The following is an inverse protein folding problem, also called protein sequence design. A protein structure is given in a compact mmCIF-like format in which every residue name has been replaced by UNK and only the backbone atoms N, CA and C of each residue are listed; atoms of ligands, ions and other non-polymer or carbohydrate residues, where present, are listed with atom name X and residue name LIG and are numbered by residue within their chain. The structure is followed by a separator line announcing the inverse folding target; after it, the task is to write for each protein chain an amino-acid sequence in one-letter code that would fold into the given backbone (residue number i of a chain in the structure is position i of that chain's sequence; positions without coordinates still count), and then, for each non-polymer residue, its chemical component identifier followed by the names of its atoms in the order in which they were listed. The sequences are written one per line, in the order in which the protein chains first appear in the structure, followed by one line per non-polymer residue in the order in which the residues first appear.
data_IF_203175231499
#
_entry.id   IF_203175231499
#
_cell.length_a   1.000
_cell.length_b   1.000
_cell.length_c   1.000
_cell.angle_alpha   90.00
_cell.angle_beta   90.00
_cell.angle_gamma   90.00
#
_symmetry.space_group_name_H-M   'P 1'
#
loop_
_entity.id
_entity.type
_entity.pdbx_description
1 polymer ?
#
# COMPACT_ATOMS: atom_id res chain seq x y z
N UNK A 1 7.18 -16.75 21.35
CA UNK A 1 7.21 -18.04 20.27
C UNK A 1 7.87 -16.63 18.91
N UNK A 2 8.95 -16.95 18.42
CA UNK A 2 9.46 -16.50 17.21
C UNK A 2 8.49 -16.30 16.07
N UNK A 3 7.82 -15.28 15.90
CA UNK A 3 6.80 -15.51 15.03
C UNK A 3 7.28 -15.53 13.83
N UNK A 4 8.45 -15.83 13.58
CA UNK A 4 8.71 -15.97 11.79
C UNK A 4 8.34 -17.09 11.82
N UNK A 5 7.88 -17.13 10.57
CA UNK A 5 7.10 -18.53 9.33
C UNK A 5 7.25 -18.28 7.90
N UNK A 6 7.72 -19.47 7.69
CA UNK A 6 7.78 -19.34 6.21
C UNK A 6 7.10 -19.00 5.67
N UNK A 7 7.28 -17.93 4.19
CA UNK A 7 6.02 -17.71 3.15
C UNK A 7 6.15 -18.40 2.32
N UNK A 8 5.55 -19.72 1.93
CA UNK A 8 5.64 -20.95 1.45
C UNK A 8 4.29 -21.57 1.27
N UNK A 9 4.07 -22.65 0.21
CA UNK A 9 4.69 -22.14 -1.54
C UNK A 9 4.45 -20.76 -2.05
N UNK A 10 5.05 -20.53 -2.49
CA UNK A 10 4.35 -19.45 -3.63
C UNK A 10 3.93 -19.59 -5.13
N UNK A 11 2.97 -19.26 -5.22
CA UNK A 11 2.54 -19.92 -7.05
C UNK A 11 2.41 -18.62 -7.55
N UNK A 12 2.64 -18.33 -8.33
CA UNK A 12 2.36 -17.47 -9.52
C UNK A 12 0.84 -17.46 -10.65
N UNK A 13 0.29 -15.86 -10.98
CA UNK A 13 -0.38 -15.87 -11.69
C UNK A 13 0.18 -14.40 -12.58
N UNK A 14 1.02 -14.78 -14.08
CA UNK A 14 1.42 -13.94 -15.14
C UNK A 14 0.32 -13.19 -15.46
N UNK A 15 0.45 -11.88 -15.39
CA UNK A 15 -0.40 -10.53 -16.05
C UNK A 15 0.16 -10.16 -17.33
N UNK A 16 -0.44 -9.27 -17.78
CA UNK A 16 -0.54 -8.74 -19.10
C UNK A 16 0.80 -7.69 -19.06
N UNK A 17 1.02 -7.28 -18.11
CA UNK A 17 1.76 -5.75 -17.90
C UNK A 17 2.92 -6.51 -16.54
N UNK A 18 3.58 -4.99 -15.93
CA UNK A 18 4.34 -5.76 -15.03
C UNK A 18 3.58 -4.00 -14.10
N UNK A 19 4.25 -5.00 -12.24
CA UNK A 19 3.99 -4.08 -11.56
C UNK A 19 2.73 -3.92 -10.73
N UNK A 20 2.16 -5.18 -10.48
CA UNK A 20 0.73 -5.04 -9.68
C UNK A 20 0.99 -4.40 -8.41
N UNK A 21 1.18 -2.70 -7.84
CA UNK A 21 1.62 -2.72 -7.06
C UNK A 21 0.72 -2.75 -5.41
N UNK A 22 -0.84 -2.51 -6.15
CA UNK A 22 -1.77 -2.86 -4.97
C UNK A 22 -2.68 -3.67 -5.73
N UNK A 23 -3.08 -4.83 -4.56
CA UNK A 23 -3.97 -6.00 -4.85
C UNK A 23 -5.05 -6.25 -3.59
N UNK A 24 -6.32 -5.98 -3.70
CA UNK A 24 -7.58 -5.55 -3.40
C UNK A 24 -8.61 -6.89 -3.81
N UNK A 25 -9.55 -7.22 -3.05
CA UNK A 25 -10.03 -8.81 -2.92
C UNK A 25 -11.32 -8.31 -3.24
N UNK A 26 -12.26 -8.90 -4.18
CA UNK A 26 -13.71 -8.22 -4.76
C UNK A 26 -14.71 -9.50 -3.42
N UNK A 27 -16.25 -9.28 -3.36
CA UNK A 27 -16.62 -10.22 -2.48
C UNK A 27 -17.01 -11.59 -3.14
N UNK A 28 -16.64 -11.63 -4.39
CA UNK A 28 -16.71 -13.38 -5.02
C UNK A 28 -14.83 -13.48 -4.98
N UNK A 29 -14.00 -13.40 -4.53
CA UNK A 29 -12.86 -13.62 -4.24
C UNK A 29 -11.89 -13.54 -5.57
N UNK A 30 -12.23 -12.80 -6.47
CA UNK A 30 -11.59 -12.29 -7.49
C UNK A 30 -10.36 -11.12 -6.78
N UNK A 31 -9.52 -10.88 -7.38
CA UNK A 31 -8.48 -9.43 -6.80
C UNK A 31 -8.22 -8.62 -8.51
N UNK A 32 -8.61 -7.94 -7.90
CA UNK A 32 -8.11 -6.27 -9.12
C UNK A 32 -6.94 -5.79 -8.36
N UNK A 33 -5.73 -5.54 -9.63
CA UNK A 33 -4.70 -5.11 -9.43
C UNK A 33 -4.24 -3.76 -10.52
N UNK A 34 -3.50 -2.98 -10.09
CA UNK A 34 -3.17 -2.01 -11.27
C UNK A 34 -1.73 -1.88 -11.63
N UNK A 35 -2.12 -2.16 -12.69
CA UNK A 35 -0.20 -2.33 -13.86
C UNK A 35 0.63 -0.76 -13.96
N UNK A 36 1.75 -1.11 -14.32
CA UNK A 36 2.65 0.16 -14.62
C UNK A 36 2.10 1.26 -15.69
N UNK A 37 1.64 0.20 -16.71
CA UNK A 37 1.21 0.81 -17.89
C UNK A 37 -0.39 1.87 -18.07
N UNK A 38 -1.03 1.62 -16.18
CA UNK A 38 -2.34 2.55 -16.35
C UNK A 38 -3.46 1.79 -16.52
N UNK A 39 -3.23 0.15 -16.47
CA UNK A 39 -4.30 -0.56 -17.10
C UNK A 39 -4.39 -1.51 -15.65
N UNK A 40 -5.77 -1.67 -15.34
CA UNK A 40 -6.42 -2.40 -13.55
C UNK A 40 -6.97 -3.42 -14.58
N UNK A 41 -6.30 -4.33 -13.93
CA UNK A 41 -6.62 -5.79 -14.45
C UNK A 41 -7.70 -6.40 -12.79
N UNK A 42 -8.58 -7.50 -13.62
CA UNK A 42 -9.28 -8.52 -12.55
C UNK A 42 -8.83 -10.11 -12.79
N UNK A 43 -8.67 -10.07 -11.40
CA UNK A 43 -7.73 -11.87 -11.70
C UNK A 43 -8.83 -12.58 -11.15
N UNK A 44 -9.51 -13.90 -11.78
CA UNK A 44 -9.70 -14.78 -11.10
C UNK A 44 -9.41 -16.14 -11.59
N UNK A 45 -9.66 -17.56 -10.27
CA UNK A 45 -9.17 -18.28 -10.30
C UNK A 45 -7.91 -18.14 -9.61
N UNK A 46 -7.52 -18.19 -8.29
CA UNK A 46 -6.93 -18.09 -7.81
C UNK A 46 -6.63 -19.00 -7.26
N UNK A 47 -7.07 -20.63 -6.78
CA UNK A 47 -6.88 -21.41 -6.37
C UNK A 47 -6.04 -22.62 -7.41
N UNK A 48 -6.12 -22.08 -8.63
CA UNK A 48 -5.29 -22.98 -10.05
C UNK A 48 -4.76 -21.61 -10.31
N UNK A 49 -3.78 -21.19 -9.86
CA UNK A 49 -2.75 -20.28 -10.95
C UNK A 49 -2.55 -20.10 -12.52
N UNK A 50 -1.96 -21.48 -12.78
CA UNK A 50 -1.67 -21.64 -14.60
C UNK A 50 -3.03 -21.57 -15.21
N UNK A 51 -4.75 -21.54 -14.62
CA UNK A 51 -5.53 -21.59 -15.12
C UNK A 51 -6.47 -20.01 -14.81
N UNK A 52 -5.33 -19.42 -14.05
CA UNK A 52 -6.20 -18.01 -13.63
C UNK A 52 -6.92 -17.51 -14.95
N UNK A 53 -7.83 -16.78 -14.50
CA UNK A 53 -8.50 -15.44 -15.69
C UNK A 53 -7.75 -14.31 -15.34
N UNK A 54 -7.28 -13.51 -16.30
CA UNK A 54 -6.73 -12.05 -16.30
C UNK A 54 -7.93 -11.00 -17.22
N UNK A 55 -8.39 -10.36 -16.92
CA UNK A 55 -9.27 -9.41 -17.26
C UNK A 55 -8.92 -7.77 -17.43
N UNK A 56 -8.71 -7.41 -18.60
CA UNK A 56 -8.68 -5.56 -18.56
C UNK A 56 -9.72 -5.09 -18.24
N UNK A 57 -9.85 -4.40 -17.12
CA UNK A 57 -11.28 -3.54 -16.69
C UNK A 57 -11.29 -2.17 -16.85
N UNK A 58 -10.46 -1.60 -16.97
CA UNK A 58 -10.01 0.26 -17.00
C UNK A 58 -8.81 0.46 -17.43
N UNK A 59 -8.11 1.78 -17.90
CA UNK A 59 -7.35 2.50 -17.98
C UNK A 59 -7.33 4.11 -17.43
N UNK A 60 -6.11 4.28 -16.28
CA UNK A 60 -6.30 5.27 -15.58
C UNK A 60 -5.45 6.40 -16.43
N UNK A 61 -4.19 6.41 -17.71
CA UNK A 61 -3.58 6.70 -18.53
C UNK A 61 -2.37 6.89 -17.37
N UNK A 62 -2.44 6.71 -16.40
CA UNK A 62 -1.39 7.26 -15.06
C UNK A 62 -0.60 6.15 -14.82
N UNK A 63 0.05 5.75 -13.36
CA UNK A 63 -0.09 5.01 -12.69
C UNK A 63 -0.63 4.36 -11.61
N UNK A 64 -1.58 3.60 -11.70
CA UNK A 64 -2.39 3.26 -10.08
C UNK A 64 -1.41 2.20 -9.44
N UNK A 65 -1.69 3.14 -8.46
CA UNK A 65 -1.39 2.87 -6.87
C UNK A 65 -2.27 1.93 -5.95
N UNK A 66 -2.14 2.45 -5.20
CA UNK A 66 -3.35 2.15 -3.81
C UNK A 66 -4.66 2.04 -4.58
N UNK A 67 -5.23 1.31 -3.96
CA UNK A 67 -7.11 0.72 -4.69
C UNK A 67 -7.88 0.35 -3.45
N UNK A 68 -9.31 0.91 -3.34
CA UNK A 68 -9.94 0.52 -2.51
C UNK A 68 -11.52 -0.03 -3.50
N UNK A 69 -11.68 -1.18 -2.93
CA UNK A 69 -12.93 -1.32 -3.68
C UNK A 69 -14.12 -0.96 -2.72
N UNK A 70 -15.10 -0.06 -3.64
CA UNK A 70 -16.29 0.45 -2.44
C UNK A 70 -17.78 -0.28 -2.61
N UNK A 71 -18.46 -0.27 -1.76
CA UNK A 71 -19.71 -0.91 -1.43
C UNK A 71 -20.65 -1.26 -2.31
N UNK A 72 -20.49 -0.08 -3.70
CA UNK A 72 -21.85 0.02 -4.78
C UNK A 72 -20.78 -0.35 -6.01
N UNK A 73 -19.62 -1.23 -5.52
CA UNK A 73 -18.94 -1.60 -6.54
C UNK A 73 -17.28 -0.70 -7.48
N UNK A 74 -18.01 0.17 -7.35
CA UNK A 74 -16.62 1.45 -8.33
C UNK A 74 -15.30 1.21 -6.72
N UNK A 75 -14.32 1.49 -7.75
CA UNK A 75 -13.11 1.01 -7.53
C UNK A 75 -12.67 2.62 -7.16
N UNK A 76 -11.94 2.80 -6.33
CA UNK A 76 -11.15 4.05 -5.69
C UNK A 76 -9.59 4.02 -6.33
N UNK A 77 -8.93 4.98 -6.61
CA UNK A 77 -7.62 4.66 -7.48
C UNK A 77 -6.81 5.67 -6.99
N UNK A 78 -5.29 5.68 -6.18
CA UNK A 78 -4.58 6.66 -6.12
C UNK A 78 -3.92 6.54 -7.52
N UNK A 79 -3.91 7.23 -8.22
CA UNK A 79 -2.67 7.69 -9.14
C UNK A 79 -1.16 8.54 -8.87
N UNK A 80 -0.41 8.20 -9.32
CA UNK A 80 1.02 8.32 -8.57
C UNK A 80 1.52 9.47 -9.53
N UNK A 81 0.74 9.56 -10.14
CA UNK A 81 0.96 10.97 -11.06
C UNK A 81 -0.06 12.17 -10.76
N UNK A 82 -0.68 11.79 -9.43
CA UNK A 82 -1.30 13.00 -8.56
C UNK A 82 -2.82 13.42 -8.99
N UNK A 83 -3.44 12.30 -8.97
CA UNK A 83 -4.90 12.28 -9.08
C UNK A 83 -5.79 11.18 -7.78
N UNK A 84 -6.54 11.26 -7.34
CA UNK A 84 -7.69 10.28 -6.70
C UNK A 84 -8.68 10.39 -7.33
N UNK A 85 -8.84 8.98 -8.57
CA UNK A 85 -9.82 8.74 -9.01
C UNK A 85 -10.91 7.47 -8.49
N UNK A 86 -11.90 7.47 -9.25
CA UNK A 86 -13.12 6.58 -9.19
C UNK A 86 -13.45 5.81 -10.36
N UNK A 87 -13.45 4.59 -10.78
CA UNK A 87 -13.66 3.60 -11.75
C UNK A 87 -14.50 3.08 -11.53
N UNK A 88 -15.20 2.83 -12.56
CA UNK A 88 -16.52 2.01 -12.36
C UNK A 88 -16.06 0.66 -13.27
N UNK A 89 -15.82 -0.83 -12.84
CA UNK A 89 -15.06 -1.43 -13.32
C UNK A 89 -16.04 -2.77 -13.97
N UNK A 90 -17.36 -2.10 -14.12
CA UNK A 90 -17.84 -3.32 -14.97
C UNK A 90 -18.82 -1.72 -16.39
N UNK A 91 -18.30 -0.98 -16.21
CA UNK A 91 -18.67 0.13 -17.47
C UNK A 91 -17.75 -0.07 -18.56
N UNK A 92 -16.69 -0.95 -18.64
CA UNK A 92 -15.80 -0.59 -19.79
C UNK A 92 -14.57 0.62 -19.23
N UNK A 93 -13.82 0.19 -20.38
CA UNK A 93 -12.41 1.22 -20.28
C UNK A 93 -12.61 2.70 -20.18
N UNK A 94 -13.65 2.94 -20.48
CA UNK A 94 -13.90 4.67 -20.26
C UNK A 94 -14.49 5.58 -19.24
N UNK A 95 -14.81 4.62 -17.96
CA UNK A 95 -15.46 5.10 -16.66
C UNK A 95 -14.49 5.84 -15.82
N UNK A 96 -13.55 6.41 -15.60
CA UNK A 96 -12.74 6.98 -15.46
C UNK A 96 -13.18 8.32 -14.63
N UNK A 97 -13.05 8.76 -13.55
CA UNK A 97 -13.89 10.05 -13.09
C UNK A 97 -12.81 10.66 -11.98
N UNK A 98 -11.91 11.84 -12.32
CA UNK A 98 -11.33 12.07 -11.56
C UNK A 98 -12.21 13.22 -10.39
N UNK A 99 -11.94 12.77 -9.22
CA UNK A 99 -12.19 12.91 -7.58
C UNK A 99 -11.86 14.24 -6.94
N UNK A 100 -10.44 14.24 -7.05
CA UNK A 100 -9.38 15.75 -6.47
C UNK A 100 -8.04 15.33 -7.69
N UNK A 101 -7.11 16.37 -7.77
CA UNK A 101 -6.15 16.81 -8.07
C UNK A 101 -4.76 17.36 -7.41
N UNK A 102 -5.70 18.65 -6.12
CA UNK A 102 -5.43 19.45 -5.34
C UNK A 102 -5.98 18.94 -3.54
N UNK A 103 -4.57 20.04 -3.34
CA UNK A 103 -4.93 19.94 -1.62
C UNK A 103 -3.91 20.63 -1.08
N UNK A 104 -5.13 21.42 -0.40
CA UNK A 104 -4.07 22.97 -0.06
C UNK A 104 -4.36 24.07 -0.71
N UNK A 105 -4.69 23.94 -2.41
CA UNK A 105 -4.07 25.07 -3.34
C UNK A 105 -2.74 24.18 -3.82
N UNK A 106 -2.33 23.05 -3.66
CA UNK A 106 -1.05 22.69 -4.28
C UNK A 106 -1.26 21.25 -5.27
N UNK A 107 -1.33 21.22 -6.08
CA UNK A 107 -1.52 19.91 -7.02
C UNK A 107 -0.78 18.35 -6.05
N UNK A 108 -1.50 17.54 -6.33
CA UNK A 108 -0.95 16.87 -5.64
C UNK A 108 -0.12 15.54 -6.50
N UNK A 109 0.99 15.07 -6.18
CA UNK A 109 2.06 14.05 -6.51
C UNK A 109 1.85 12.76 -5.56
N UNK A 110 2.35 12.11 -5.87
CA UNK A 110 2.46 10.77 -5.56
C UNK A 110 1.56 10.24 -4.62
N UNK A 111 0.25 9.97 -4.88
CA UNK A 111 -0.69 9.60 -4.54
C UNK A 111 -0.57 8.32 -4.33
N UNK A 112 -1.11 7.59 -3.21
CA UNK A 112 0.00 6.51 -2.96
C UNK A 112 -1.24 5.63 -2.54
N UNK A 113 -2.22 5.69 -1.27
CA UNK A 113 -3.50 4.49 -0.79
C UNK A 113 -4.10 5.71 -0.57
N UNK A 114 -5.43 4.49 -0.62
CA UNK A 114 -6.63 4.98 -0.31
C UNK A 114 -7.37 4.24 0.96
N UNK A 115 -8.44 4.82 1.19
CA UNK A 115 -9.60 3.97 2.23
C UNK A 115 -10.54 5.23 2.04
N UNK A 116 -12.16 3.99 2.05
CA UNK A 116 -13.31 5.12 2.34
C UNK A 116 -13.80 4.55 3.69
N UNK A 117 -14.70 5.58 4.35
CA UNK A 117 -15.27 6.02 5.65
C UNK A 117 -17.22 5.11 5.14
N UNK A 118 -17.25 4.70 5.82
CA UNK A 118 -19.13 4.07 5.30
C UNK A 118 -20.08 5.26 5.25
N UNK A 119 -19.38 6.78 5.62
CA UNK A 119 -20.37 8.07 4.97
C UNK A 119 -19.62 8.57 4.09
N UNK A 120 -19.30 8.31 3.50
CA UNK A 120 -18.55 8.47 2.20
C UNK A 120 -17.24 9.64 1.92
N UNK A 121 -16.52 9.77 3.33
CA UNK A 121 -15.57 10.35 3.13
C UNK A 121 -14.03 9.17 3.14
N UNK A 122 -13.39 9.81 1.62
CA UNK A 122 -12.50 9.15 1.32
C UNK A 122 -11.10 9.65 2.43
N UNK A 123 -10.35 8.90 3.01
CA UNK A 123 -8.77 9.64 2.72
C UNK A 123 -7.95 8.23 2.12
N UNK A 124 -6.49 9.30 1.70
CA UNK A 124 -5.85 8.66 1.06
C UNK A 124 -4.14 9.52 1.28
N UNK A 125 -2.87 8.82 1.17
CA UNK A 125 -1.85 8.89 0.98
C UNK A 125 -1.04 9.77 0.00
N UNK A 126 -0.30 10.59 0.33
CA UNK A 126 0.66 10.99 -0.72
C UNK A 126 1.88 10.77 0.10
N UNK A 127 3.02 9.89 -0.86
CA UNK A 127 4.25 9.65 -0.24
C UNK A 127 5.23 10.34 0.08
N UNK A 128 5.24 11.37 -0.74
CA UNK A 128 6.20 12.98 -0.59
C UNK A 128 5.81 13.72 -1.39
N UNK A 129 5.78 15.20 -1.36
CA UNK A 129 6.08 16.12 -1.79
C UNK A 129 7.05 16.57 -3.05
N UNK A 130 8.14 15.93 -2.55
CA UNK A 130 9.50 16.38 -3.43
C UNK A 130 9.84 15.33 -4.34
N UNK A 131 9.65 14.48 -3.86
CA UNK A 131 10.41 13.12 -4.62
C UNK A 131 9.05 12.71 -5.14
N UNK A 132 8.68 12.15 -6.86
CA UNK A 132 7.59 11.56 -7.25
C UNK A 132 8.29 9.97 -7.47
N UNK A 133 6.82 9.28 -7.53
CA UNK A 133 7.24 7.92 -7.37
C UNK A 133 8.57 7.40 -8.53
N UNK A 134 9.00 7.80 -9.34
CA UNK A 134 10.23 7.42 -10.37
C UNK A 134 11.05 7.51 -9.42
N UNK A 135 11.16 8.89 -8.63
CA UNK A 135 12.08 9.02 -7.59
C UNK A 135 12.44 8.47 -6.31
N UNK A 136 11.55 7.59 -6.15
CA UNK A 136 11.39 7.29 -4.92
C UNK A 136 11.98 6.41 -3.91
N UNK A 137 13.30 6.20 -4.57
CA UNK A 137 14.75 6.03 -3.31
C UNK A 137 15.81 7.40 -3.26
N UNK A 138 15.31 8.46 -3.76
CA UNK A 138 15.26 9.77 -3.34
C UNK A 138 14.91 10.32 -2.10
N UNK A 139 13.61 9.82 -2.37
CA UNK A 139 12.79 10.26 -0.75
C UNK A 139 13.20 9.12 0.19
N UNK A 140 13.79 7.72 -0.39
CA UNK A 140 14.12 7.04 1.03
C UNK A 140 15.46 7.65 1.32
N UNK A 141 16.08 7.80 0.47
CA UNK A 141 17.28 8.14 0.89
C UNK A 141 17.73 9.91 1.65
N UNK A 142 16.87 10.94 1.64
CA UNK A 142 16.75 11.77 1.91
C UNK A 142 16.25 11.97 2.87
N UNK A 143 14.82 11.46 3.48
CA UNK A 143 14.09 11.11 4.09
C UNK A 143 13.52 12.62 5.02
N UNK A 144 12.72 12.65 3.71
CA UNK A 144 11.99 14.39 3.93
C UNK A 144 11.53 14.64 4.91
N UNK A 145 10.31 13.58 5.31
CA UNK A 145 9.07 13.90 6.02
C UNK A 145 7.82 14.80 5.28
N UNK A 146 7.93 15.02 4.25
CA UNK A 146 6.96 15.25 3.41
C UNK A 146 5.65 14.54 3.03
N UNK A 147 5.27 13.35 3.41
CA UNK A 147 4.36 12.51 3.38
C UNK A 147 2.72 13.29 4.04
N UNK A 148 1.86 13.29 4.21
CA UNK A 148 0.97 13.81 4.14
C UNK A 148 -0.68 12.26 4.18
N UNK A 149 -1.33 12.46 4.92
CA UNK A 149 -2.83 12.25 5.07
C UNK A 149 -3.57 13.03 4.52
N UNK A 150 -4.69 12.80 3.64
CA UNK A 150 -5.28 13.78 2.75
C UNK A 150 -6.76 13.09 3.36
N UNK A 151 -8.05 14.15 3.13
CA UNK A 151 -9.29 13.77 3.62
C UNK A 151 -9.94 14.45 2.28
N UNK A 152 -10.79 13.71 1.84
CA UNK A 152 -11.82 14.28 0.91
C UNK A 152 -12.81 14.43 1.34
N UNK A 153 -14.28 14.93 1.16
CA UNK A 153 -15.26 14.67 2.42
C UNK A 153 -16.60 14.74 1.18
N UNK A 154 -17.45 14.07 0.64
CA UNK A 154 -18.56 14.02 -0.50
C UNK A 154 -19.03 15.22 -0.99
N UNK A 155 -18.97 15.43 -2.37
CA UNK A 155 -19.19 16.63 -3.19
C UNK A 155 -17.82 17.41 -3.03
N UNK A 156 -16.90 17.43 -1.97
CA UNK A 156 -15.80 18.46 -2.67
C UNK A 156 -14.66 17.78 -3.79
N UNK A 157 -13.94 18.85 -3.94
CA UNK A 157 -13.34 18.59 -5.73
C UNK A 157 -11.96 19.06 -5.37
N UNK A 158 -11.27 19.54 -3.99
CA UNK A 158 -10.32 19.62 -3.09
C UNK A 158 -10.15 19.03 -1.66
N UNK A 159 -8.96 18.27 -1.60
CA UNK A 159 -8.96 17.66 -0.37
C UNK A 159 -7.87 18.42 0.25
N UNK A 160 -8.44 18.60 1.83
CA UNK A 160 -7.73 19.03 3.28
C UNK A 160 -6.19 17.67 3.89
N UNK A 161 -5.41 18.62 4.37
CA UNK A 161 -4.48 18.21 4.79
C UNK A 161 -4.92 17.74 5.89
N UNK A 162 -4.85 16.28 6.88
CA UNK A 162 -5.00 16.11 8.25
C UNK A 162 -3.79 15.82 8.72
N UNK A 163 -2.93 15.48 8.06
CA UNK A 163 -1.71 14.75 9.25
C UNK A 163 -0.81 15.44 7.89
N UNK A 164 0.63 15.70 8.11
CA UNK A 164 2.18 16.66 7.74
C UNK A 164 2.86 15.45 8.73
N UNK A 165 4.25 15.93 8.35
CA UNK A 165 5.29 14.88 8.59
C UNK A 165 5.53 13.70 8.67
N UNK A 166 4.96 12.82 7.77
CA UNK A 166 5.14 11.63 7.96
C UNK A 166 5.90 10.97 6.87
N UNK A 167 7.33 9.80 7.17
CA UNK A 167 8.18 9.81 6.65
C UNK A 167 7.56 8.62 5.28
N UNK A 168 7.64 8.93 4.03
CA UNK A 168 6.62 7.95 3.05
C UNK A 168 5.54 7.56 3.22
N UNK A 169 4.09 8.60 3.73
CA UNK A 169 3.28 8.01 3.80
C UNK A 169 2.84 7.08 2.72
N UNK A 170 2.68 5.21 3.07
CA UNK A 170 1.83 4.39 2.15
C UNK A 170 0.98 3.75 2.54
N UNK A 171 0.71 2.83 2.87
CA UNK A 171 -0.56 2.12 2.64
C UNK A 171 -1.43 2.93 4.14
N UNK A 172 -2.45 2.45 3.91
CA UNK A 172 -3.86 3.34 4.94
C UNK A 172 -4.45 2.11 4.93
N UNK A 173 -5.12 1.97 6.48
CA UNK A 173 -6.38 1.14 6.57
C UNK A 173 -7.47 1.90 7.56
N UNK A 174 -8.42 1.12 7.86
CA UNK A 174 -9.27 1.78 8.46
C UNK A 174 -8.89 1.03 10.05
N UNK A 175 -9.05 1.04 11.80
CA UNK A 175 -9.02 0.60 12.75
C UNK A 175 -10.31 -0.11 13.04
N UNK A 176 -9.89 -1.08 13.57
CA UNK A 176 -10.94 -2.38 14.26
C UNK A 176 -12.18 -1.21 14.24
N UNK A 177 -12.35 -0.28 14.95
CA UNK A 177 -13.36 0.34 15.91
C UNK A 177 -14.15 1.39 14.28
N UNK A 178 -13.32 1.27 13.21
CA UNK A 178 -13.70 3.08 12.40
C UNK A 178 -13.57 4.27 13.12
N UNK A 179 -12.65 4.26 14.09
CA UNK A 179 -12.61 5.46 15.00
C UNK A 179 -10.79 6.13 14.50
N UNK A 180 -10.11 4.89 14.46
CA UNK A 180 -8.95 5.96 13.64
C UNK A 180 -8.15 5.37 11.99
N UNK A 181 -7.49 5.65 11.85
CA UNK A 181 -6.89 4.89 10.63
C UNK A 181 -5.36 4.38 11.21
N UNK A 182 -4.89 3.69 9.93
CA UNK A 182 -3.87 3.36 10.47
C UNK A 182 -2.76 3.50 9.15
N UNK A 183 -1.57 4.42 9.23
CA UNK A 183 -0.56 4.34 7.89
C UNK A 183 0.72 3.67 8.01
N UNK A 184 1.04 3.34 7.51
CA UNK A 184 2.18 2.63 6.75
C UNK A 184 3.03 4.21 6.65
N UNK A 185 4.20 4.00 7.30
CA UNK A 185 5.38 4.82 7.02
C UNK A 185 6.86 4.37 6.46
N UNK A 186 6.92 4.73 5.45
CA UNK A 186 7.51 3.35 4.61
C UNK A 186 9.03 3.31 5.12
N UNK A 187 9.59 4.86 4.97
CA UNK A 187 11.03 5.76 5.28
C UNK A 187 11.35 5.24 7.26
N UNK A 188 9.59 5.75 8.19
CA UNK A 188 10.56 5.14 9.49
C UNK A 188 10.43 4.04 9.57
N UNK A 189 9.67 3.28 8.71
CA UNK A 189 9.52 1.55 9.22
C UNK A 189 8.41 1.47 10.48
N UNK A 190 7.80 2.04 10.24
CA UNK A 190 6.18 1.84 11.62
C UNK A 190 5.12 1.81 11.16
N UNK A 191 4.57 1.82 11.55
CA UNK A 191 2.69 2.14 11.34
C UNK A 191 2.29 2.85 12.72
N UNK A 192 1.32 4.19 12.01
CA UNK A 192 1.17 5.52 12.93
C UNK A 192 -0.17 5.21 12.99
N UNK A 193 -1.01 5.77 14.05
CA UNK A 193 -2.53 5.28 14.20
C UNK A 193 -2.82 6.99 14.24
N UNK A 194 -3.59 7.07 13.31
CA UNK A 194 -4.52 8.59 13.77
C UNK A 194 -6.11 8.44 13.97
N UNK A 195 -6.18 9.57 14.63
CA UNK A 195 -7.48 9.36 15.61
C UNK A 195 -8.46 10.16 14.51
N UNK A 196 -9.86 9.58 14.42
CA UNK A 196 -10.55 10.15 13.70
C UNK A 196 -11.48 11.19 14.91
N UNK A 197 -12.36 10.36 15.84
CA UNK A 197 -12.77 10.82 16.35
C UNK A 197 -12.77 10.54 18.12
N UNK A 198 -13.59 11.19 19.03
CA UNK A 198 -13.28 11.30 20.54
C UNK A 198 -12.12 12.25 21.22
N UNK A 199 -11.03 11.84 22.53
CA UNK A 199 -10.56 13.02 22.93
C UNK A 199 -9.66 13.45 22.14
N UNK A 200 -9.05 12.11 21.47
CA UNK A 200 -7.74 12.07 20.80
C UNK A 200 -7.68 12.52 19.17
N UNK A 201 -9.20 13.15 18.59
CA UNK A 201 -9.40 13.37 17.84
C UNK A 201 -8.70 14.65 16.44
N UNK A 202 -7.85 13.61 15.64
CA UNK A 202 -7.06 14.50 15.00
C UNK A 202 -5.27 14.13 15.51
N UNK A 203 -5.36 13.49 16.62
CA UNK A 203 -3.71 13.32 16.96
C UNK A 203 -3.65 12.01 16.38
N UNK A 204 -2.18 12.16 15.90
CA UNK A 204 -1.32 10.90 15.96
C UNK A 204 -0.60 10.31 16.16
N UNK A 205 0.04 8.69 16.61
CA UNK A 205 0.59 8.26 17.55
C UNK A 205 1.12 7.14 17.07
N UNK A 206 2.36 6.53 17.45
CA UNK A 206 3.14 5.77 16.72
C UNK A 206 2.04 4.48 17.15
N UNK A 207 1.78 3.03 16.50
CA UNK A 207 1.34 2.10 16.94
C UNK A 207 1.78 1.05 16.79
N UNK A 208 3.26 0.85 16.11
CA UNK A 208 4.26 -0.46 15.43
C UNK A 208 5.59 0.10 15.47
N UNK A 209 6.86 0.26 16.03
CA UNK A 209 7.89 0.99 15.93
C UNK A 209 8.95 0.18 15.06
N UNK A 210 10.30 0.65 14.47
CA UNK A 210 11.55 -0.72 14.48
C UNK A 210 11.15 -2.16 13.67
N UNK A 211 9.88 -1.52 12.70
CA UNK A 211 9.55 -3.05 11.56
C UNK A 211 10.72 -3.82 11.20
N UNK A 212 10.25 -4.89 11.24
CA UNK A 212 12.07 -5.84 10.18
C UNK A 212 12.33 -5.25 8.97
N UNK A 213 11.55 -4.93 8.52
CA UNK A 213 10.90 -4.66 6.78
C UNK A 213 10.53 -3.14 6.57
N UNK A 214 10.59 -2.77 5.28
CA UNK A 214 9.98 -1.34 5.24
C UNK A 214 8.53 -1.63 4.35
N UNK A 215 7.66 -1.56 5.78
CA UNK A 215 6.04 -1.39 5.43
C UNK A 215 5.70 -0.40 4.09
N UNK A 216 4.66 -1.40 3.47
CA UNK A 216 4.36 -0.26 2.21
C UNK A 216 2.83 -1.10 2.02
N UNK A 217 1.85 -1.06 1.05
CA UNK A 217 0.83 -1.20 1.39
C UNK A 217 -0.28 -2.05 2.59
N UNK A 218 -1.24 -1.79 3.06
CA UNK A 218 -1.59 -2.30 4.04
C UNK A 218 -3.00 -3.27 4.07
N UNK A 219 -3.42 -4.19 5.09
CA UNK A 219 -5.02 -4.60 4.38
C UNK A 219 -5.86 -5.08 5.64
N UNK A 220 -6.72 -5.37 5.47
CA UNK A 220 -7.76 -5.72 6.73
C UNK A 220 -8.54 -5.78 5.83
N UNK A 221 -9.30 -7.52 6.24
CA UNK A 221 -10.74 -7.97 5.67
C UNK A 221 -11.48 -7.87 6.41
N UNK A 222 -11.39 -8.18 7.71
CA UNK A 222 -12.96 -8.07 8.76
C UNK A 222 -12.65 -7.04 9.76
N UNK A 223 -13.20 -6.00 10.43
CA UNK A 223 -12.54 -5.08 11.42
C UNK A 223 -11.90 -5.72 12.91
N UNK A 224 -12.54 -7.25 13.41
CA UNK A 224 -11.81 -8.18 14.11
C UNK A 224 -10.56 -8.51 13.50
N UNK A 225 -10.21 -8.25 12.40
CA UNK A 225 -9.00 -9.64 11.80
C UNK A 225 -7.60 -8.43 11.92
N UNK A 226 -6.78 -9.09 11.64
CA UNK A 226 -5.48 -8.62 11.63
C UNK A 226 -5.13 -7.55 10.59
N UNK A 227 -4.22 -6.57 10.37
CA UNK A 227 -3.89 -5.70 9.32
C UNK A 227 -2.58 -6.46 9.45
N UNK A 228 -2.88 -6.95 7.94
CA UNK A 228 -1.22 -7.45 6.80
C UNK A 228 -1.35 -6.22 6.32
N UNK A 229 0.26 -6.57 6.57
CA UNK A 229 1.45 -4.95 6.02
C UNK A 229 2.54 -5.87 5.28
N UNK A 230 1.95 -5.56 4.36
CA UNK A 230 3.47 -5.76 3.17
C UNK A 230 4.75 -5.45 3.23
N UNK A 231 6.06 -6.31 3.26
CA UNK A 231 7.36 -5.52 3.32
C UNK A 231 8.24 -5.28 2.18
N UNK A 232 8.00 -4.69 1.43
CA UNK A 232 9.01 -3.78 0.20
C UNK A 232 10.05 -4.33 0.28
N UNK A 233 10.89 -4.80 1.42
CA UNK A 233 12.57 -5.35 1.71
C UNK A 233 12.68 -5.67 2.72
N UNK A 234 14.06 -6.33 3.27
CA UNK A 234 14.52 -6.17 4.82
C UNK A 234 14.97 -4.78 5.27
N UNK A 235 15.27 -4.77 6.23
CA UNK A 235 15.50 -3.47 6.93
C UNK A 235 17.29 -2.71 6.50
N UNK A 236 17.70 -2.16 6.18
CA UNK A 236 18.69 -1.66 5.19
C UNK A 236 19.84 -0.89 6.23
N UNK A 237 20.50 -1.41 7.36
CA UNK A 237 21.39 -0.57 8.16
C UNK A 237 22.04 0.44 7.65
N UNK A 238 22.68 0.77 6.80
CA UNK A 238 23.30 1.63 6.18
C UNK A 238 22.23 2.76 5.36
N UNK A 239 21.04 2.51 5.20
CA UNK A 239 20.12 3.62 5.32
C UNK A 239 19.70 4.03 6.75
N UNK A 240 19.44 3.48 7.49
CA UNK A 240 19.09 3.72 8.95
C UNK A 240 20.41 4.75 9.34
N UNK A 241 21.86 4.41 8.92
CA UNK A 241 22.83 5.10 9.53
C UNK A 241 22.95 6.67 8.54
N UNK A 242 22.50 6.58 7.67
CA UNK A 242 22.00 7.84 6.61
C UNK A 242 20.84 8.54 6.86
N UNK A 243 19.48 8.20 7.60
CA UNK A 243 18.70 9.15 8.20
C UNK A 243 19.38 9.85 9.58
N UNK A 244 20.08 9.28 9.93
CA UNK A 244 20.89 10.22 11.15
C UNK A 244 21.63 11.34 10.85
N UNK A 245 22.19 11.38 9.10
CA UNK A 245 23.37 12.25 8.94
C UNK A 245 22.66 13.80 8.71
N UNK A 246 23.48 14.67 8.40
CA UNK A 246 22.86 16.16 8.41
C UNK A 246 21.99 16.18 6.91
N UNK A 247 21.32 17.07 6.92
CA UNK A 247 20.22 16.59 5.70
C UNK A 247 20.90 17.20 4.28
N UNK A 248 22.10 18.12 4.63
CA UNK A 248 23.35 17.91 3.18
C UNK A 248 23.60 16.85 3.10
N UNK A 249 24.16 15.71 3.87
CA UNK A 249 24.32 14.38 3.70
C UNK A 249 23.19 13.82 2.74
N UNK A 250 22.25 13.50 3.61
CA UNK A 250 20.77 13.02 3.15
C UNK A 250 20.55 13.59 1.19
N UNK A 251 20.09 14.93 1.10
CA UNK A 251 19.93 15.20 -0.23
C UNK A 251 21.13 14.98 -1.09
N UNK A 252 22.78 14.87 -0.74
CA UNK A 252 23.50 14.01 -1.70
C UNK A 252 23.68 12.66 -2.32
N UNK A 253 23.27 12.08 -1.02
CA UNK A 253 22.99 10.59 -1.09
C UNK A 253 21.55 10.66 -1.87
N UNK A 254 20.85 11.41 -1.62
CA UNK A 254 18.85 11.41 -2.64
C UNK A 254 19.42 11.50 -4.29
N UNK A 255 20.10 12.49 -4.70
CA UNK A 255 20.90 12.14 -6.01
C UNK A 255 21.86 11.79 -6.62
N UNK A 256 22.36 10.73 -5.57
CA UNK A 256 23.22 9.29 -6.21
C UNK A 256 21.66 8.56 -5.93
N UNK A 257 21.08 8.35 -5.20
CA UNK A 257 20.27 7.38 -5.25
C UNK A 257 19.17 7.09 -6.55
N UNK A 258 18.75 7.90 -6.61
CA UNK A 258 17.94 8.41 -8.20
C UNK A 258 18.20 8.12 -9.39
N UNK A 259 19.71 8.02 -9.47
CA UNK A 259 20.16 7.78 -10.99
C UNK A 259 20.99 5.78 -10.88
N UNK A 260 21.06 5.75 -9.51
CA UNK A 260 21.27 4.61 -9.50
C UNK A 260 20.28 3.24 -9.88
N UNK A 261 20.46 2.09 -10.39
CA UNK A 261 19.46 0.79 -10.49
C UNK A 261 19.45 0.32 -9.51
N UNK A 262 18.19 -0.09 -9.04
CA UNK A 262 17.34 -0.33 -8.33
C UNK A 262 17.18 -1.99 -8.36
N UNK A 263 18.11 -2.58 -7.57
CA UNK A 263 17.57 -3.89 -7.49
C UNK A 263 17.32 -4.88 -6.17
N UNK A 264 16.12 -5.25 -6.22
CA UNK A 264 15.09 -5.37 -5.35
C UNK A 264 16.03 -6.70 -4.20
N UNK A 265 15.49 -6.98 -3.21
CA UNK A 265 16.53 -7.97 -2.33
C UNK A 265 15.42 -8.88 -2.45
N UNK A 266 16.28 -10.31 -2.38
CA UNK A 266 15.73 -11.31 -3.08
C UNK A 266 14.79 -11.67 -1.40
N UNK A 267 14.29 -11.13 -0.78
CA UNK A 267 13.29 -11.35 0.10
C UNK A 267 11.96 -11.08 -0.03
N UNK A 268 11.28 -11.80 0.17
CA UNK A 268 9.75 -11.73 0.02
C UNK A 268 9.03 -11.65 1.95
N UNK A 269 8.33 -10.78 2.12
CA UNK A 269 7.96 -10.78 3.80
C UNK A 269 6.29 -9.83 3.78
N UNK A 270 5.61 -10.92 4.41
CA UNK A 270 4.65 -9.94 5.01
C UNK A 270 4.42 -10.14 6.66
N UNK A 271 3.88 -9.03 7.27
CA UNK A 271 3.37 -9.13 8.53
C UNK A 271 1.76 -9.17 8.91
N UNK A 272 1.41 -9.73 10.21
CA UNK A 272 0.02 -9.56 10.54
C UNK A 272 0.08 -8.81 11.99
N UNK A 273 -0.41 -7.94 12.22
CA UNK A 273 -0.23 -6.62 13.59
C UNK A 273 -1.96 -6.75 14.26
N UNK A 274 -2.07 -6.45 15.34
CA UNK A 274 -3.11 -6.49 15.62
C UNK A 274 -3.30 -5.11 16.24
N UNK A 275 -4.63 -3.95 16.71
CA UNK A 275 -4.78 -2.98 16.75
C UNK A 275 -3.86 -2.66 17.96
N UNK A 276 -2.94 -3.35 18.54
CA UNK A 276 -2.50 -2.77 19.82
C UNK A 276 -0.74 -2.96 19.02
N UNK A 277 -0.81 -3.26 17.98
CA UNK A 277 0.58 -3.11 17.58
C UNK A 277 1.42 -4.36 17.51
N UNK A 278 1.09 -4.85 17.97
CA UNK A 278 1.74 -6.46 18.65
C UNK A 278 2.00 -7.54 17.19
N UNK A 279 2.88 -7.87 16.86
CA UNK A 279 3.28 -8.67 15.76
C UNK A 279 2.59 -10.31 15.91
N UNK A 280 1.66 -10.77 15.10
CA UNK A 280 0.81 -11.55 15.27
C UNK A 280 1.57 -13.28 14.11
N UNK A 281 2.02 -12.65 12.61
CA UNK A 281 2.94 -13.22 11.89
C UNK A 281 3.71 -12.61 11.61
N UNK A 282 5.29 -13.09 10.78
CA UNK A 282 6.28 -12.43 10.51
C UNK A 282 6.25 -13.41 9.36
N UNK A 283 5.41 -13.14 8.33
CA UNK A 283 6.24 -14.25 7.01
C UNK A 283 6.68 -13.73 6.14
N UNK A 284 7.87 -15.20 5.90
CA UNK A 284 8.91 -14.59 5.12
C UNK A 284 9.84 -15.56 4.35
N UNK A 285 10.19 -15.35 3.20
CA UNK A 285 10.97 -16.07 2.21
C UNK A 285 12.51 -15.46 1.90
N UNK A 286 13.24 -15.68 2.19
CA UNK A 286 14.66 -15.67 1.68
C UNK A 286 15.08 -16.33 -0.16
N UNK A 287 15.69 -15.80 -0.98
CA UNK A 287 15.92 -16.30 -2.23
C UNK A 287 14.50 -16.47 -2.84
N UNK A 288 13.84 -15.71 -2.41
CA UNK A 288 12.39 -15.37 -3.40
C UNK A 288 12.78 -15.23 -4.75
N UNK A 289 12.04 -15.60 -5.90
CA UNK A 289 11.93 -14.99 -7.02
C UNK A 289 10.93 -13.98 -7.18
N UNK A 290 9.87 -14.25 -6.22
CA UNK A 290 8.91 -12.78 -6.18
C UNK A 290 9.55 -12.07 -4.83
N UNK A 291 9.53 -10.71 -5.64
CA UNK A 291 10.70 -9.85 -4.88
C UNK A 291 9.58 -8.10 -4.74
N UNK A 292 10.32 -7.35 -3.93
CA UNK A 292 9.38 -6.32 -3.27
C UNK A 292 7.87 -6.34 -3.09
N UNK A 293 7.51 -6.96 -2.10
CA UNK A 293 6.16 -7.04 -2.04
C UNK A 293 5.82 -5.84 -1.43
N UNK A 294 4.88 -5.25 -2.19
CA UNK A 294 4.24 -3.85 -2.17
C UNK A 294 2.75 -4.17 -1.34
N UNK A 295 1.92 -5.75 -1.67
CA UNK A 295 0.80 -5.04 -0.59
C UNK A 295 0.18 -6.46 -0.39
N UNK A 296 -0.60 -7.06 0.09
CA UNK A 296 -0.97 -8.22 -0.07
C UNK A 296 -2.45 -8.15 0.34
N UNK A 297 -3.47 -9.30 0.50
CA UNK A 297 -4.80 -9.17 0.57
C UNK A 297 -5.24 -10.50 0.88
N UNK A 298 -5.88 -10.97 1.69
CA UNK A 298 -6.64 -12.35 1.84
C UNK A 298 -7.99 -12.72 1.19
N UNK A 299 -7.85 -13.57 0.32
CA UNK A 299 -9.53 -13.95 0.13
C UNK A 299 -9.66 -15.90 0.24
N UNK A 300 -10.30 -15.84 0.35
CA UNK A 300 -10.65 -17.71 0.18
C UNK A 300 -9.46 -18.55 1.08
N UNK A 301 -9.03 -17.64 2.43
CA UNK A 301 -7.76 -18.80 2.88
C UNK A 301 -6.57 -18.43 2.16
N UNK A 302 -6.21 -17.62 0.90
CA UNK A 302 -5.13 -17.28 0.14
C UNK A 302 -4.12 -15.85 0.74
N UNK A 303 -3.45 -16.06 0.80
CA UNK A 303 -2.66 -14.58 0.58
C UNK A 303 -2.49 -13.94 -1.05
N UNK A 304 -2.70 -13.03 -1.50
CA UNK A 304 -2.31 -12.67 -2.71
C UNK A 304 -1.36 -11.24 -2.54
N UNK A 305 -0.39 -11.23 -3.07
CA UNK A 305 0.68 -10.35 -2.60
C UNK A 305 1.06 -10.44 -4.22
N UNK A 306 1.19 -8.54 -4.25
CA UNK A 306 1.42 -7.44 -5.22
C UNK A 306 2.96 -7.32 -4.93
N UNK A 307 3.48 -6.32 -6.31
CA UNK A 307 5.26 -6.10 -6.09
C UNK A 307 4.96 -5.18 -7.34
N UNK A 308 5.41 -3.75 -6.85
CA UNK A 308 5.94 -3.15 -7.79
C UNK A 308 7.01 -3.42 -8.91
N UNK A 309 7.74 -4.84 -9.05
CA UNK A 309 8.70 -4.89 -9.86
C UNK A 309 8.61 -6.64 -10.58
N UNK A 310 7.45 -6.75 -9.93
CA UNK A 310 6.75 -8.60 -11.09
C UNK A 310 6.09 -8.13 -11.80
N UNK A 311 6.18 -9.00 -12.88
CA UNK A 311 5.23 -9.87 -13.56
C UNK A 311 3.95 -10.27 -13.59
N UNK A 312 3.34 -10.75 -12.62
CA UNK A 312 2.26 -10.95 -11.82
C UNK A 312 1.96 -10.87 -10.54
N UNK A 313 1.42 -11.31 -9.95
CA UNK A 313 0.94 -11.59 -8.42
C UNK A 313 1.44 -12.95 -7.58
N UNK A 314 1.97 -13.11 -6.48
CA UNK A 314 1.99 -14.28 -5.75
C UNK A 314 0.96 -14.60 -5.14
N UNK A 315 0.36 -16.05 -4.72
CA UNK A 315 -0.57 -16.72 -3.78
C UNK A 315 0.47 -17.93 -3.05
N UNK A 316 -0.48 -17.65 -1.96
CA UNK A 316 -0.12 -19.16 -0.89
C UNK A 316 -0.87 -18.60 0.05
N UNK A 317 -1.21 -19.99 0.65
CA UNK A 317 -1.88 -20.16 1.67
C UNK A 317 -1.77 -19.52 2.97
N UNK A 318 -2.57 -18.62 3.31
CA UNK A 318 -2.99 -17.94 4.72
C UNK A 318 -2.82 -18.27 6.02
N UNK A 319 -2.10 -17.98 6.91
CA UNK A 319 -1.71 -18.87 7.64
C UNK A 319 -2.96 -18.89 8.60
N UNK A 320 -3.40 -20.43 9.25
CA UNK A 320 -4.49 -20.72 9.96
C UNK A 320 -4.11 -20.18 11.32
N UNK A 321 -5.76 -18.82 11.44
CA UNK A 321 -6.16 -18.08 12.41
C UNK A 321 -6.11 -18.91 13.44
N UNK A 322 -5.27 -18.67 14.81
CA UNK A 322 -5.50 -19.10 16.29
C UNK A 322 -7.00 -18.19 16.68
N UNK A 323 -8.37 -19.64 16.49
CA UNK A 323 -9.29 -18.85 17.23
C UNK A 323 -8.89 -18.72 18.07
N UNK A 324 -8.96 -17.71 19.03
CA UNK A 324 -9.62 -17.31 20.55
C UNK A 324 -10.46 -17.92 20.68
N UNK A 325 -10.60 -19.00 21.27
CA UNK A 325 -11.52 -19.70 22.06
C UNK A 325 -12.03 -18.94 23.30
#
# INVERSE_FOLDING_TARGET
MDPRTPLVPLRYVSLPGHGPEDVVADPRGRVLTGLADGRIVRVDGLDDPPGARVEHIAEIGGRPLGLELLPDGDLLVCDAEGALLRVDPEGGTGNVRVLTESAAGERLRFCSNVVALPDGTVYFTVSSRVHPLRDWMGEMAEHTGTGRLLRLTPGATEAEVVLEGLQFANGLVRGADDRSLIVAETGARRLTRFHLTGPRAGHAEPLAENLPGYPDNLWRGAPDGPVWVALAGPRVPALDLLHRAAPGVRRAAARIAVRAPYRPSGTAGVLAVDDDGHVLHHLTRRRSGFRMVTSVCETGGLLVLGSLHERGIAVCAAPEGKRHG
#
